data_IF_649429532323
#
_entry.id   IF_649429532323
#
_cell.length_a   1.000
_cell.length_b   1.000
_cell.length_c   1.000
_cell.angle_alpha   90.00
_cell.angle_beta   90.00
_cell.angle_gamma   90.00
#
_symmetry.space_group_name_H-M   'P 1'
#
loop_
_entity.id
_entity.type
_entity.pdbx_description
1 polymer ?
#
# COMPACT_ATOMS: atom_id res chain seq x y z
N UNK A 1 0.51 -4.83 -11.75
CA UNK A 1 -0.50 -4.42 -13.02
C UNK A 1 0.16 -4.41 -14.48
N UNK A 2 0.90 -3.89 -14.80
CA UNK A 2 1.23 -3.84 -16.72
C UNK A 2 1.42 -5.00 -17.25
N UNK A 3 2.04 -6.30 -15.56
CA UNK A 3 2.52 -7.87 -16.71
C UNK A 3 1.62 -8.20 -16.76
N UNK A 4 0.46 -8.55 -16.11
CA UNK A 4 -0.72 -9.11 -15.54
C UNK A 4 -1.92 -8.97 -16.27
N UNK A 5 -2.45 -9.33 -17.64
CA UNK A 5 -3.72 -9.00 -18.26
C UNK A 5 -4.30 -9.40 -17.54
N UNK A 6 -5.11 -9.94 -16.70
CA UNK A 6 -6.62 -10.19 -16.16
C UNK A 6 -6.12 -8.67 -14.99
N UNK A 7 -5.05 -8.79 -14.11
CA UNK A 7 -5.39 -7.27 -13.89
C UNK A 7 -5.38 -5.88 -14.52
N UNK A 8 -5.18 -6.06 -15.65
CA UNK A 8 -5.06 -4.64 -16.84
C UNK A 8 -6.44 -4.77 -17.01
N UNK A 9 -7.34 -5.85 -17.15
CA UNK A 9 -8.94 -6.12 -17.71
C UNK A 9 -9.71 -5.71 -16.37
N UNK A 10 -9.50 -5.80 -15.35
CA UNK A 10 -10.17 -5.07 -13.54
C UNK A 10 -9.82 -4.08 -13.68
N UNK A 11 -8.38 -3.40 -13.78
CA UNK A 11 -8.89 -1.56 -13.82
C UNK A 11 -9.80 -1.12 -15.13
N UNK A 12 -9.82 -1.93 -16.35
CA UNK A 12 -10.16 -1.58 -17.63
C UNK A 12 -11.84 -1.74 -17.12
N UNK A 13 -12.35 -2.59 -16.79
CA UNK A 13 -13.83 -3.11 -16.26
C UNK A 13 -14.05 -2.06 -15.05
N UNK A 14 -13.07 -1.53 -14.38
CA UNK A 14 -13.52 -0.91 -12.90
C UNK A 14 -14.03 0.55 -13.82
N UNK A 15 -12.95 1.34 -14.16
CA UNK A 15 -13.14 2.55 -14.32
C UNK A 15 -14.18 2.85 -15.56
N UNK A 16 -14.69 1.83 -16.75
CA UNK A 16 -15.82 1.55 -17.48
C UNK A 16 -16.95 2.26 -16.62
N UNK A 17 -17.29 1.30 -15.50
CA UNK A 17 -18.13 1.45 -14.60
C UNK A 17 -18.41 3.21 -13.96
N UNK A 18 -17.48 3.55 -13.96
CA UNK A 18 -17.86 4.89 -13.53
C UNK A 18 -17.14 5.66 -15.38
N UNK A 19 -17.33 5.41 -15.97
CA UNK A 19 -17.20 6.19 -17.25
C UNK A 19 -16.24 6.65 -17.60
N UNK A 20 -15.15 6.50 -17.16
CA UNK A 20 -13.90 6.44 -17.04
C UNK A 20 -12.80 5.81 -18.35
N UNK A 21 -11.98 6.13 -18.81
CA UNK A 21 -10.63 5.47 -19.43
C UNK A 21 -9.32 5.13 -18.90
N UNK A 22 -9.08 4.78 -19.03
CA UNK A 22 -7.56 4.01 -18.06
C UNK A 22 -6.76 5.25 -19.29
N UNK A 23 -6.12 6.22 -18.44
CA UNK A 23 -4.47 7.46 -18.86
C UNK A 23 -3.73 6.49 -18.47
N UNK A 24 -3.38 5.88 -17.45
CA UNK A 24 -2.28 5.61 -16.74
C UNK A 24 -2.43 5.30 -15.63
N UNK A 25 -1.13 5.07 -14.79
CA UNK A 25 -1.13 4.46 -13.06
C UNK A 25 -0.31 5.26 -12.55
N UNK A 26 -0.13 5.67 -11.16
CA UNK A 26 -1.17 4.67 -10.27
C UNK A 26 -2.63 5.50 -10.49
N UNK A 27 -3.88 4.78 -10.25
CA UNK A 27 -5.24 5.10 -10.10
C UNK A 27 -5.99 4.80 -9.06
N UNK A 28 -7.01 5.99 -8.52
CA UNK A 28 -7.26 5.95 -6.84
C UNK A 28 -9.08 5.71 -7.65
N UNK A 29 -9.44 4.69 -6.84
CA UNK A 29 -11.36 5.20 -6.86
C UNK A 29 -11.91 5.49 -5.69
N UNK A 30 -12.41 6.06 -5.46
CA UNK A 30 -13.29 6.40 -3.86
C UNK A 30 -14.30 7.16 -4.20
N UNK A 31 -15.55 6.49 -3.54
CA UNK A 31 -16.78 7.61 -3.23
C UNK A 31 -17.29 7.80 -4.51
N UNK A 32 -17.27 7.08 -5.67
CA UNK A 32 -17.99 7.39 -7.23
C UNK A 32 -16.43 8.30 -7.73
N UNK A 33 -15.57 9.39 -7.40
CA UNK A 33 -14.55 9.65 -8.09
C UNK A 33 -13.01 8.84 -8.42
N UNK A 34 -12.96 9.27 -9.45
CA UNK A 34 -11.84 8.92 -9.98
C UNK A 34 -10.85 9.59 -9.92
N UNK A 35 -9.52 9.39 -9.45
CA UNK A 35 -8.10 9.96 -9.80
C UNK A 35 -7.36 9.76 -10.58
N UNK A 36 -6.34 10.10 -11.59
CA UNK A 36 -5.26 9.45 -12.46
C UNK A 36 -4.04 10.02 -11.93
N UNK A 37 -2.83 9.68 -11.32
CA UNK A 37 -1.69 10.23 -11.07
C UNK A 37 -1.84 10.75 -9.44
N UNK A 38 -0.97 11.49 -8.64
CA UNK A 38 -0.81 11.55 -7.26
C UNK A 38 -0.05 13.18 -7.10
N UNK A 39 -0.43 14.43 -6.70
CA UNK A 39 -0.37 15.12 -6.33
C UNK A 39 -0.76 15.87 -5.46
N UNK A 40 0.05 17.10 -4.70
CA UNK A 40 -0.68 17.55 -3.51
C UNK A 40 -2.44 18.11 -3.96
N UNK A 41 -2.52 18.71 -4.87
CA UNK A 41 -4.27 18.90 -5.41
C UNK A 41 -5.18 17.96 -5.16
N UNK A 42 -4.58 16.75 -5.83
CA UNK A 42 -5.09 15.14 -5.74
C UNK A 42 -5.38 14.53 -4.85
N UNK A 43 -4.30 14.70 -4.15
CA UNK A 43 -3.99 14.48 -2.17
C UNK A 43 -5.14 15.28 -1.59
N UNK A 44 -5.73 16.77 -1.55
CA UNK A 44 -6.52 17.53 -1.06
C UNK A 44 -7.82 17.37 -1.31
N UNK A 45 -7.68 16.85 -2.43
CA UNK A 45 -9.43 16.10 -3.52
C UNK A 45 -9.89 14.28 -2.56
N UNK A 46 -8.63 14.01 -2.48
CA UNK A 46 -8.78 12.41 -2.06
C UNK A 46 -9.19 12.65 -0.08
N UNK A 47 -8.45 13.66 0.32
CA UNK A 47 -9.05 13.71 2.01
C UNK A 47 -10.33 14.02 1.99
N UNK A 48 -10.72 15.30 1.22
CA UNK A 48 -12.21 15.91 1.58
C UNK A 48 -12.97 14.97 0.91
N UNK A 49 -12.98 14.24 -0.28
CA UNK A 49 -13.80 12.82 -0.47
C UNK A 49 -13.74 11.49 1.14
N UNK A 50 -12.74 11.63 1.45
CA UNK A 50 -13.10 10.60 2.27
C UNK A 50 -13.83 10.99 3.92
N UNK A 51 -13.29 12.67 3.81
CA UNK A 51 -13.74 13.19 5.13
C UNK A 51 -15.32 12.95 4.83
N UNK A 52 -15.92 13.45 4.04
CA UNK A 52 -17.31 13.91 3.20
C UNK A 52 -17.73 12.41 3.49
N UNK A 53 -17.29 11.18 3.43
CA UNK A 53 -17.99 9.62 3.45
C UNK A 53 -17.97 9.59 4.40
N UNK A 54 -17.03 9.69 5.50
CA UNK A 54 -16.43 9.26 6.73
C UNK A 54 -17.40 10.20 7.54
N UNK A 55 -17.72 11.19 7.78
CA UNK A 55 -19.18 12.08 8.14
C UNK A 55 -20.44 12.20 8.07
N UNK A 56 -20.74 11.09 6.71
CA UNK A 56 -21.83 10.99 5.92
C UNK A 56 -22.39 9.62 6.82
N UNK A 57 -21.85 8.92 7.59
CA UNK A 57 -22.46 7.87 8.10
C UNK A 57 -21.96 6.57 7.19
N UNK A 58 -20.88 6.24 6.16
CA UNK A 58 -20.21 5.23 5.77
C UNK A 58 -21.13 4.46 4.57
N UNK A 59 -22.26 4.77 4.36
CA UNK A 59 -22.74 4.25 3.16
C UNK A 59 -22.09 4.27 1.84
N UNK A 60 -20.69 3.97 1.60
CA UNK A 60 -19.86 4.35 0.25
C UNK A 60 -21.32 4.43 -1.08
N UNK A 61 -20.64 4.86 -1.88
CA UNK A 61 -21.53 4.00 -3.29
C UNK A 61 -22.01 3.04 -3.15
N UNK A 62 -23.14 2.59 -3.86
CA UNK A 62 -23.95 1.79 -4.22
C UNK A 62 -22.99 1.40 -5.22
N UNK A 63 -21.91 0.31 -5.34
CA UNK A 63 -21.77 0.22 -7.11
C UNK A 63 -22.64 -1.05 -7.23
N UNK A 64 -23.08 -0.79 -8.51
CA UNK A 64 -24.44 -1.51 -9.14
C UNK A 64 -23.57 -2.77 -9.01
N UNK A 65 -23.89 -4.18 -8.10
CA UNK A 65 -23.58 -5.59 -7.95
C UNK A 65 -22.88 -5.79 -7.08
N UNK A 66 -22.48 -4.61 -6.14
CA UNK A 66 -21.43 -5.01 -4.92
C UNK A 66 -22.18 -5.86 -3.70
N UNK A 67 -21.85 -6.46 -3.05
CA UNK A 67 -22.29 -6.48 -2.03
C UNK A 67 -22.16 -6.05 -0.80
N UNK A 68 -23.33 -5.44 -0.02
CA UNK A 68 -23.04 -4.72 1.45
C UNK A 68 -22.02 -4.99 2.21
N UNK A 69 -20.92 -4.36 2.35
CA UNK A 69 -20.35 -4.84 3.47
C UNK A 69 -20.32 -3.88 4.94
N UNK A 70 -21.11 -4.83 5.72
CA UNK A 70 -21.03 -4.67 7.27
C UNK A 70 -20.11 -4.23 7.96
N UNK A 71 -19.53 -3.10 8.29
CA UNK A 71 -18.11 -2.87 9.05
C UNK A 71 -18.54 -3.33 10.10
N UNK A 72 -17.20 -4.28 10.20
CA UNK A 72 -17.04 -5.18 11.59
C UNK A 72 -16.60 -4.21 12.94
N UNK A 73 -16.35 -4.12 14.10
CA UNK A 73 -16.05 -3.68 15.31
C UNK A 73 -14.74 -3.67 15.01
N UNK A 74 -13.88 -2.61 15.75
CA UNK A 74 -12.53 -1.92 15.34
C UNK A 74 -11.61 -3.02 16.32
N UNK A 75 -10.80 -3.96 15.77
CA UNK A 75 -10.03 -4.37 16.84
C UNK A 75 -9.04 -3.50 17.35
N UNK A 76 -9.13 -3.36 18.52
CA UNK A 76 -7.59 -3.08 19.49
C UNK A 76 -6.15 -3.41 18.64
N UNK A 77 -5.17 -2.45 18.62
CA UNK A 77 -4.17 -2.35 18.50
C UNK A 77 -3.19 -2.66 19.35
N UNK A 78 -3.23 -4.10 19.49
CA UNK A 78 -2.32 -4.36 20.73
C UNK A 78 -0.89 -4.84 20.58
N UNK A 79 0.34 -4.28 20.32
CA UNK A 79 1.75 -4.79 20.80
C UNK A 79 2.68 -4.49 18.98
N UNK A 80 3.48 -4.25 19.02
CA UNK A 80 5.04 -4.13 18.34
C UNK A 80 5.08 -5.38 18.17
N UNK A 81 4.33 -6.64 17.86
CA UNK A 81 4.79 -7.90 17.68
C UNK A 81 4.72 -8.45 16.36
N UNK A 82 5.86 -9.20 15.61
CA UNK A 82 5.87 -9.31 14.38
C UNK A 82 6.33 -10.78 14.56
N UNK A 83 4.95 -11.90 14.46
CA UNK A 83 5.14 -12.70 14.03
C UNK A 83 6.23 -13.40 12.30
N UNK A 84 7.48 -13.78 12.63
CA UNK A 84 8.08 -13.77 11.31
C UNK A 84 8.26 -15.58 11.16
N UNK A 85 7.21 -15.93 10.42
CA UNK A 85 7.47 -17.65 10.08
C UNK A 85 8.66 -18.48 9.91
N UNK A 86 9.31 -19.09 10.93
CA UNK A 86 10.61 -19.43 10.91
C UNK A 86 11.24 -18.82 12.41
N UNK A 87 11.11 -17.92 12.31
CA UNK A 87 11.92 -17.11 13.60
C UNK A 87 11.18 -17.50 14.95
N UNK A 88 9.32 -17.05 14.54
CA UNK A 88 8.73 -16.88 15.67
C UNK A 88 8.39 -14.98 16.37
N UNK A 89 8.04 -15.16 17.49
CA UNK A 89 7.47 -13.58 17.69
C UNK A 89 8.54 -12.51 18.05
N UNK A 90 8.47 -11.72 17.42
CA UNK A 90 9.63 -10.62 17.56
C UNK A 90 9.34 -9.07 17.29
N UNK A 91 9.29 -9.18 18.88
CA UNK A 91 9.52 -7.38 20.00
C UNK A 91 10.32 -6.63 19.51
N UNK A 92 10.15 -5.38 19.16
CA UNK A 92 10.87 -4.55 18.38
C UNK A 92 11.13 -3.48 19.42
N UNK A 93 10.26 -3.66 20.26
CA UNK A 93 10.28 -2.26 21.52
C UNK A 93 11.60 -2.73 22.41
N UNK A 94 12.14 -3.69 22.63
CA UNK A 94 13.33 -3.95 23.72
C UNK A 94 14.55 -4.61 23.13
N UNK A 95 14.98 -5.07 21.58
CA UNK A 95 15.74 -5.44 20.92
C UNK A 95 16.38 -4.50 20.36
N UNK A 96 17.88 -5.28 20.30
CA UNK A 96 19.09 -4.17 19.08
C UNK A 96 18.67 -4.22 17.87
N UNK A 97 18.46 -2.49 17.68
CA UNK A 97 18.53 -1.93 16.33
C UNK A 97 19.55 -2.43 14.97
N UNK A 98 20.39 -3.03 16.02
CA UNK A 98 21.44 -4.00 15.03
C UNK A 98 21.34 -4.89 14.65
N UNK A 99 20.28 -6.12 15.31
CA UNK A 99 19.96 -7.20 14.82
C UNK A 99 18.82 -6.88 13.39
N UNK A 100 17.94 -6.13 14.46
CA UNK A 100 16.50 -5.83 13.06
C UNK A 100 17.34 -5.16 11.63
N UNK A 101 18.29 -4.34 11.79
CA UNK A 101 18.99 -3.76 10.85
C UNK A 101 19.76 -4.97 9.87
N UNK A 102 20.31 -5.64 10.50
CA UNK A 102 21.11 -7.12 9.84
C UNK A 102 20.20 -7.85 9.09
N UNK A 103 19.06 -8.26 9.61
CA UNK A 103 17.71 -8.97 9.00
C UNK A 103 17.13 -8.31 8.01
N UNK A 104 16.84 -7.14 7.97
CA UNK A 104 16.46 -6.45 7.16
C UNK A 104 17.15 -6.06 6.05
N UNK A 105 18.58 -5.79 6.43
CA UNK A 105 19.70 -5.69 4.81
C UNK A 105 19.70 -6.93 4.40
N UNK A 106 19.70 -8.22 5.22
CA UNK A 106 19.85 -9.48 4.51
C UNK A 106 18.36 -9.83 3.41
N UNK A 107 17.26 -9.54 4.04
CA UNK A 107 15.87 -9.50 3.09
C UNK A 107 15.78 -8.84 1.96
N UNK A 108 16.19 -7.49 1.99
CA UNK A 108 16.74 -6.31 0.72
C UNK A 108 17.27 -7.04 0.60
N UNK A 109 18.84 -7.72 0.20
CA UNK A 109 19.85 -8.34 -0.27
C UNK A 109 19.06 -8.79 -1.39
N UNK A 110 17.82 -9.80 -1.02
CA UNK A 110 17.01 -10.68 -2.05
C UNK A 110 16.23 -10.02 -2.95
N UNK A 111 15.95 -8.67 -2.53
CA UNK A 111 15.01 -7.59 -3.59
C UNK A 111 15.61 -7.08 -4.52
N UNK A 112 14.88 -7.64 -5.75
CA UNK A 112 15.30 -7.68 -7.08
C UNK A 112 15.46 -5.81 -7.31
N UNK A 113 14.56 -5.36 -6.25
CA UNK A 113 14.49 -3.73 -7.02
C UNK A 113 15.88 -2.88 -6.07
N UNK A 114 16.32 -3.44 -5.13
CA UNK A 114 17.31 -2.86 -4.24
C UNK A 114 18.51 -2.99 -5.59
N UNK A 115 19.11 -1.09 -5.91
CA UNK A 115 20.10 -1.38 -6.31
C UNK A 115 21.69 -1.34 -5.98
N UNK A 116 21.96 -2.19 -4.75
CA UNK A 116 23.24 -2.00 -4.49
C UNK A 116 24.27 -3.49 -4.94
N UNK A 117 24.96 -3.41 -5.61
CA UNK A 117 26.13 -4.62 -5.68
C UNK A 117 26.60 -4.97 -4.67
N UNK A 118 27.06 -5.73 -4.44
CA UNK A 118 28.15 -6.84 -3.45
C UNK A 118 29.37 -6.18 -3.25
N UNK A 119 29.31 -5.16 -2.82
CA UNK A 119 31.14 -4.58 -2.75
C UNK A 119 30.93 -3.03 -1.83
N UNK A 120 29.77 -2.14 -1.95
CA UNK A 120 29.74 -1.09 -1.25
C UNK A 120 30.72 -0.66 0.12
N UNK A 121 30.75 -2.18 0.96
CA UNK A 121 31.32 -2.19 2.48
C UNK A 121 32.74 -2.13 1.99
N UNK A 122 33.79 -2.46 1.05
CA UNK A 122 35.15 -2.71 0.89
C UNK A 122 35.98 -1.30 0.53
N UNK A 123 35.33 -0.23 0.37
CA UNK A 123 36.30 0.92 0.44
C UNK A 123 37.07 1.59 1.69
N UNK A 124 38.40 1.49 1.63
CA UNK A 124 38.71 1.59 3.17
C UNK A 124 39.09 3.49 2.72
N UNK A 125 38.55 3.94 3.96
CA UNK A 125 38.75 5.27 4.09
C UNK A 125 40.32 5.77 3.76
N UNK A 126 40.63 6.08 2.65
CA UNK A 126 41.66 6.68 2.17
C UNK A 126 41.81 7.76 2.98
N UNK A 127 43.40 7.72 3.73
CA UNK A 127 43.62 9.24 4.66
C UNK A 127 43.23 10.24 3.70
#
# INVERSE_FOLDING_TARGET
MWHDADNRNLLTQTLAAFGETPQGVPVTVFGGSVWTGFNDIIAADIERAVGTEVAGAGRGPSIPGAPDVVAGPPTPADGTLIDVPVLGEVDLGGRSLVAATGLIAFVDGFNPCSPWPPGCWQSPMAP
#
